data_IF_767150138019
#
_entry.id   IF_767150138019
#
_cell.length_a   1.000
_cell.length_b   1.000
_cell.length_c   1.000
_cell.angle_alpha   90.00
_cell.angle_beta   90.00
_cell.angle_gamma   90.00
#
_symmetry.space_group_name_H-M   'P 1'
#
loop_
_entity.id
_entity.type
_entity.pdbx_description
1 polymer ?
#
# COMPACT_ATOMS: atom_id res chain seq x y z
N UNK A 1 30.20 0.00 -23.89
CA UNK A 1 29.77 0.99 -23.26
C UNK A 1 28.51 1.64 -23.09
N UNK A 2 27.66 1.11 -22.09
CA UNK A 2 26.59 1.35 -22.14
C UNK A 2 25.88 2.96 -22.02
N UNK A 3 25.71 3.73 -22.21
CA UNK A 3 24.58 5.11 -21.86
C UNK A 3 24.14 4.45 -20.81
N UNK A 4 24.72 5.22 -19.55
CA UNK A 4 23.75 5.60 -18.39
C UNK A 4 22.51 6.45 -18.71
N UNK A 5 21.32 5.97 -18.51
CA UNK A 5 20.34 6.67 -18.54
C UNK A 5 20.15 7.25 -17.17
N UNK A 6 20.00 8.87 -17.73
CA UNK A 6 19.99 9.76 -16.48
C UNK A 6 18.20 10.01 -16.13
N UNK A 7 18.25 9.92 -15.00
CA UNK A 7 16.92 10.07 -14.63
C UNK A 7 16.63 11.21 -13.96
N UNK A 8 15.01 11.81 -14.15
CA UNK A 8 15.17 12.86 -13.11
C UNK A 8 14.00 12.53 -12.32
N UNK A 9 13.39 13.43 -11.30
CA UNK A 9 11.82 13.84 -10.97
C UNK A 9 10.98 13.38 -12.12
N UNK A 10 9.81 12.21 -11.93
CA UNK A 10 9.00 11.56 -12.55
C UNK A 10 7.90 12.75 -12.96
N UNK A 11 7.39 13.67 -14.11
CA UNK A 11 6.81 14.79 -13.63
C UNK A 11 5.41 14.39 -14.68
N UNK A 12 5.27 13.36 -15.53
CA UNK A 12 4.12 12.73 -15.95
C UNK A 12 3.97 11.08 -16.24
N UNK A 13 2.90 11.02 -16.78
CA UNK A 13 2.38 9.60 -16.57
C UNK A 13 3.33 8.48 -17.51
N UNK A 14 3.98 9.48 -18.62
CA UNK A 14 4.60 8.97 -19.56
C UNK A 14 6.03 8.80 -18.99
N UNK A 15 6.63 9.75 -17.89
CA UNK A 15 8.08 9.26 -17.53
C UNK A 15 7.50 8.25 -16.30
N UNK A 16 6.44 8.00 -15.57
CA UNK A 16 5.85 6.86 -14.66
C UNK A 16 6.12 5.70 -15.44
N UNK A 17 5.85 5.08 -16.61
CA UNK A 17 5.22 4.32 -17.22
C UNK A 17 6.84 4.08 -17.75
N UNK A 18 7.83 4.85 -17.99
CA UNK A 18 9.29 4.37 -18.52
C UNK A 18 9.81 3.99 -17.30
N UNK A 19 10.04 5.00 -16.13
CA UNK A 19 10.21 4.02 -15.21
C UNK A 19 10.11 2.93 -14.80
N UNK A 20 8.56 2.57 -14.54
CA UNK A 20 8.32 1.58 -14.25
C UNK A 20 8.59 0.38 -15.10
N UNK A 21 8.41 0.64 -16.60
CA UNK A 21 9.25 -0.44 -17.53
C UNK A 21 10.66 -0.60 -17.18
N UNK A 22 11.33 -0.04 -16.82
CA UNK A 22 13.02 0.05 -16.16
C UNK A 22 13.20 -0.96 -15.12
N UNK A 23 12.14 -0.55 -14.37
CA UNK A 23 12.25 -1.08 -13.02
C UNK A 23 11.80 -2.56 -13.04
N UNK A 24 11.40 -2.79 -14.18
CA UNK A 24 10.53 -4.08 -14.05
C UNK A 24 12.22 -4.99 -14.54
N UNK A 25 12.56 -4.62 -15.47
CA UNK A 25 13.92 -4.85 -16.19
C UNK A 25 14.91 -5.14 -15.05
N UNK A 26 14.99 -4.41 -14.03
CA UNK A 26 15.87 -4.35 -13.32
C UNK A 26 15.99 -4.89 -11.47
N UNK A 27 13.99 -5.27 -10.96
CA UNK A 27 13.82 -5.98 -10.30
C UNK A 27 14.25 -6.78 -9.36
N UNK A 28 15.43 -7.75 -10.20
CA UNK A 28 16.32 -8.68 -10.03
C UNK A 28 17.45 -8.48 -9.92
N UNK A 29 18.06 -7.31 -10.45
CA UNK A 29 19.54 -6.94 -10.29
C UNK A 29 20.19 -6.73 -8.87
N UNK A 30 21.44 -7.91 -8.87
CA UNK A 30 22.17 -8.61 -7.91
C UNK A 30 22.86 -7.08 -7.04
N UNK A 31 23.14 -7.53 -5.89
CA UNK A 31 23.48 -5.46 -4.85
C UNK A 31 24.85 -5.55 -4.98
N UNK A 32 24.95 -4.21 -5.48
CA UNK A 32 26.56 -3.62 -5.41
C UNK A 32 26.49 -3.73 -6.95
N UNK A 33 26.22 -3.85 -7.64
CA UNK A 33 25.92 -3.23 -9.66
C UNK A 33 24.73 -2.00 -9.42
N UNK A 34 25.61 -1.73 -10.81
CA UNK A 34 25.15 -0.60 -11.44
C UNK A 34 23.36 -0.52 -11.69
N UNK A 35 23.24 -1.82 -11.64
CA UNK A 35 21.80 -1.95 -12.03
C UNK A 35 20.80 -1.98 -10.70
N UNK A 36 22.12 -2.42 -10.07
CA UNK A 36 21.09 -2.47 -8.67
C UNK A 36 20.78 -0.87 -7.90
N UNK A 37 21.77 -0.44 -8.43
CA UNK A 37 22.05 1.08 -8.19
C UNK A 37 20.98 2.40 -9.02
N UNK A 38 20.60 1.96 -9.99
CA UNK A 38 19.54 2.22 -11.07
C UNK A 38 18.11 1.63 -10.18
N UNK A 39 18.18 1.16 -9.72
CA UNK A 39 16.85 -0.25 -9.47
C UNK A 39 16.59 0.92 -7.62
N UNK A 40 17.52 0.62 -7.34
CA UNK A 40 16.91 1.76 -6.03
C UNK A 40 16.51 3.24 -6.12
N UNK A 41 17.37 4.25 -7.04
CA UNK A 41 16.98 4.86 -7.81
C UNK A 41 15.46 5.38 -7.83
N UNK A 42 15.12 4.38 -8.85
CA UNK A 42 13.81 4.24 -9.47
C UNK A 42 12.87 3.95 -8.36
N UNK A 43 13.32 2.50 -7.88
CA UNK A 43 12.06 3.03 -6.56
C UNK A 43 11.51 4.56 -5.63
N UNK A 44 12.85 5.42 -6.03
CA UNK A 44 12.14 5.96 -4.76
C UNK A 44 11.37 7.34 -5.79
N UNK A 45 12.56 7.48 -7.20
CA UNK A 45 11.29 8.42 -8.30
C UNK A 45 9.63 8.15 -8.13
N UNK A 46 9.50 6.42 -8.76
CA UNK A 46 8.58 6.04 -8.31
C UNK A 46 7.39 6.31 -7.47
N UNK A 47 7.83 6.55 -5.84
CA UNK A 47 7.42 6.70 -4.57
C UNK A 47 6.98 7.77 -5.03
N UNK A 48 8.30 8.74 -5.07
CA UNK A 48 7.88 10.37 -5.00
C UNK A 48 6.80 10.52 -5.91
N UNK A 49 6.68 10.17 -7.44
CA UNK A 49 5.55 10.57 -8.41
C UNK A 49 4.45 9.76 -7.87
N UNK A 50 4.27 8.62 -7.54
CA UNK A 50 2.62 8.39 -6.49
C UNK A 50 2.45 8.91 -5.26
N UNK A 51 3.41 9.78 -4.37
CA UNK A 51 2.46 10.31 -3.73
C UNK A 51 1.92 11.72 -3.73
N UNK A 52 2.64 12.11 -5.35
CA UNK A 52 2.28 13.16 -5.45
C UNK A 52 1.17 12.86 -6.50
N UNK A 53 0.80 12.26 -6.94
CA UNK A 53 -0.06 12.47 -8.27
C UNK A 53 -1.49 11.14 -7.84
N UNK A 54 -0.94 10.17 -6.68
CA UNK A 54 -2.15 9.14 -5.84
C UNK A 54 -1.99 9.71 -4.70
N UNK A 55 -2.60 10.64 -3.91
CA UNK A 55 -2.90 11.20 -3.08
C UNK A 55 -3.34 9.95 -1.72
N UNK A 56 -3.01 9.96 -1.14
CA UNK A 56 -3.95 9.23 -0.09
C UNK A 56 -5.45 9.22 -0.26
N UNK A 57 -5.95 8.33 0.03
CA UNK A 57 -7.60 8.55 0.21
C UNK A 57 -8.56 9.16 0.27
N UNK A 58 -9.61 9.84 0.53
CA UNK A 58 -9.83 10.45 1.26
C UNK A 58 -11.06 9.28 2.22
N UNK A 59 -11.13 8.23 1.87
CA UNK A 59 -12.05 7.44 2.77
C UNK A 59 -10.84 7.22 4.04
N UNK A 60 -11.76 6.68 5.07
CA UNK A 60 -11.03 6.39 6.61
C UNK A 60 -9.99 4.98 6.34
N UNK A 61 -9.57 4.76 7.07
CA UNK A 61 -9.00 2.82 7.24
C UNK A 61 -10.32 1.76 6.98
N UNK A 62 -11.36 2.14 7.45
CA UNK A 62 -11.74 1.05 7.45
C UNK A 62 -12.85 0.81 6.42
N UNK A 63 -13.39 2.17 5.84
CA UNK A 63 -13.81 2.33 4.83
C UNK A 63 -12.71 1.36 3.61
N UNK A 64 -11.46 1.81 3.66
CA UNK A 64 -10.79 1.48 2.70
C UNK A 64 -10.14 -0.19 2.85
N UNK A 65 -10.57 -0.90 3.98
CA UNK A 65 -10.33 -2.41 4.09
C UNK A 65 -11.79 -3.11 3.61
N UNK A 66 -12.86 -2.14 4.20
CA UNK A 66 -14.26 -2.77 3.61
C UNK A 66 -14.51 -2.61 1.90
N UNK A 67 -13.40 -2.21 1.04
CA UNK A 67 -13.36 -1.37 -0.51
C UNK A 67 -12.66 -2.86 -1.11
N UNK A 68 -11.38 -3.22 -0.08
CA UNK A 68 -10.55 -4.34 -0.45
C UNK A 68 -11.31 -5.66 -0.10
N UNK A 69 -11.98 -5.53 0.37
CA UNK A 69 -13.00 -6.95 1.12
C UNK A 69 -13.80 -7.37 0.33
N UNK A 70 -14.47 -6.37 -0.82
CA UNK A 70 -15.28 -6.68 -1.88
C UNK A 70 -14.24 -6.95 -3.03
N UNK A 71 -13.32 -6.14 -3.03
CA UNK A 71 -12.49 -7.10 -4.45
C UNK A 71 -11.92 -8.10 -4.25
N UNK A 72 -11.39 -8.77 -3.08
CA UNK A 72 -10.53 -9.66 -2.88
C UNK A 72 -11.63 -11.05 -2.16
N UNK A 73 -13.16 -10.45 -2.42
CA UNK A 73 -14.12 -11.45 -2.23
C UNK A 73 -13.80 -12.16 -0.23
N UNK A 74 -13.64 -10.89 0.40
CA UNK A 74 -13.88 -11.15 1.66
C UNK A 74 -15.33 -10.57 2.30
N UNK A 75 -15.18 -11.49 3.58
CA UNK A 75 -16.76 -10.81 3.95
C UNK A 75 -16.04 -11.06 5.72
N UNK A 76 -16.96 -10.60 6.72
CA UNK A 76 -16.67 -10.03 8.25
C UNK A 76 -16.28 -11.70 8.61
N UNK A 77 -16.30 -12.65 8.65
CA UNK A 77 -16.24 -13.76 8.41
C UNK A 77 -15.00 -14.87 8.32
N UNK A 78 -14.86 -14.03 7.09
CA UNK A 78 -13.59 -14.78 6.49
C UNK A 78 -12.37 -13.83 6.96
N UNK A 79 -12.79 -12.79 6.48
CA UNK A 79 -11.61 -11.25 7.22
C UNK A 79 -11.10 -12.15 8.99
N UNK A 80 -12.35 -12.48 9.75
CA UNK A 80 -12.06 -12.69 10.91
C UNK A 80 -11.56 -14.01 11.69
N UNK A 81 -11.66 -15.32 10.54
CA UNK A 81 -10.88 -16.49 10.17
C UNK A 81 -9.63 -16.03 10.07
N UNK A 82 -9.34 -15.39 9.11
CA UNK A 82 -7.43 -15.65 8.72
C UNK A 82 -7.07 -14.29 9.82
N UNK A 83 -7.63 -13.62 10.79
CA UNK A 83 -6.97 -12.92 12.09
C UNK A 83 -7.04 -13.40 13.11
N UNK A 84 -8.31 -14.82 13.10
CA UNK A 84 -8.06 -15.30 14.38
C UNK A 84 -9.06 -14.99 15.59
N UNK A 85 -9.62 -13.90 15.51
CA UNK A 85 -10.49 -12.60 16.69
C UNK A 85 -11.82 -12.78 16.25
N UNK A 86 -12.63 -13.02 16.06
CA UNK A 86 -14.12 -12.76 15.02
C UNK A 86 -14.90 -11.38 16.09
N UNK A 87 -14.66 -11.71 17.55
CA UNK A 87 -14.95 -10.57 18.00
C UNK A 87 -14.27 -9.32 17.87
N UNK A 88 -13.20 -9.13 18.28
CA UNK A 88 -12.17 -7.75 17.79
C UNK A 88 -12.25 -7.70 16.13
N UNK A 89 -12.58 -8.29 15.08
CA UNK A 89 -12.88 -7.93 13.81
C UNK A 89 -13.80 -6.88 13.60
N UNK A 90 -15.16 -7.87 14.26
CA UNK A 90 -16.42 -7.03 13.97
C UNK A 90 -16.04 -5.65 14.89
N UNK A 91 -15.76 -5.62 16.26
CA UNK A 91 -16.14 -4.31 16.66
C UNK A 91 -15.03 -3.34 15.59
N UNK A 92 -13.63 -3.94 15.54
CA UNK A 92 -13.09 -2.75 14.36
C UNK A 92 -13.79 -2.50 13.12
N UNK A 93 -14.68 -3.31 12.72
CA UNK A 93 -14.89 -3.08 11.42
C UNK A 93 -16.65 -2.20 11.39
N UNK A 94 -17.17 -2.16 12.90
CA UNK A 94 -17.94 -1.69 12.81
C UNK A 94 -17.59 -0.27 13.82
N UNK A 95 -16.87 0.27 14.05
CA UNK A 95 -15.99 1.51 14.23
C UNK A 95 -15.88 1.69 15.91
N UNK A 96 -16.41 0.46 16.32
CA UNK A 96 -16.10 0.70 18.29
C UNK A 96 -15.28 0.18 18.82
N UNK A 97 -14.23 0.09 17.83
CA UNK A 97 -12.62 -0.05 18.17
C UNK A 97 -11.53 -0.04 17.19
N UNK A 98 -10.82 1.04 17.62
CA UNK A 98 -9.56 1.05 16.76
C UNK A 98 -8.79 -0.30 16.58
N UNK A 99 -8.32 -0.21 14.95
CA UNK A 99 -7.29 -1.21 14.29
C UNK A 99 -6.11 -1.09 15.62
N UNK A 100 -5.54 -2.28 15.84
CA UNK A 100 -4.54 -2.69 16.45
C UNK A 100 -2.96 -2.44 15.42
N UNK A 101 -1.50 -2.77 16.00
CA UNK A 101 -0.92 -2.73 15.26
C UNK A 101 -1.29 -4.04 14.54
N UNK A 102 -1.13 -5.10 15.01
CA UNK A 102 -1.31 -6.10 14.49
C UNK A 102 -2.07 -6.50 13.44
N UNK A 103 -3.36 -5.82 13.50
CA UNK A 103 -4.63 -5.89 12.54
C UNK A 103 -3.61 -5.25 11.67
N UNK A 104 -3.06 -3.88 11.38
CA UNK A 104 -2.95 -3.16 10.30
C UNK A 104 -1.54 -4.00 9.80
N UNK A 105 -1.15 -4.64 10.49
CA UNK A 105 0.10 -5.93 9.67
C UNK A 105 -0.65 -6.74 8.69
N UNK A 106 -1.31 -7.36 9.54
CA UNK A 106 -2.11 -8.56 8.83
C UNK A 106 -3.12 -8.19 7.62
N UNK A 107 -3.45 -7.05 7.98
CA UNK A 107 -4.67 -6.34 6.89
C UNK A 107 -4.17 -5.99 5.70
N UNK A 108 -2.59 -5.33 6.13
CA UNK A 108 -2.14 -4.93 4.81
C UNK A 108 -1.72 -5.25 4.09
N UNK A 109 -0.63 -7.04 4.19
CA UNK A 109 -0.56 -7.71 3.53
C UNK A 109 -1.81 -8.82 2.86
N UNK A 110 -2.47 -8.93 3.65
CA UNK A 110 -3.76 -9.67 3.21
C UNK A 110 -4.53 -8.87 2.34
N UNK A 111 -5.08 -7.81 2.06
CA UNK A 111 -5.77 -7.38 1.51
C UNK A 111 -4.93 -6.06 0.36
N UNK A 112 -3.52 -6.20 0.48
CA UNK A 112 -2.83 -5.00 -0.27
C UNK A 112 -2.94 -3.81 -0.21
N UNK A 113 -3.03 -3.36 1.35
CA UNK A 113 -3.27 -2.25 1.39
C UNK A 113 -2.32 -1.04 2.17
N UNK A 114 -1.14 0.08 1.46
CA UNK A 114 -0.54 0.38 2.30
C UNK A 114 -0.26 0.51 3.61
N UNK A 115 0.06 -0.07 4.48
CA UNK A 115 -0.24 0.05 6.37
C UNK A 115 -0.09 1.63 6.63
N UNK A 116 0.65 2.51 5.78
CA UNK A 116 0.43 3.91 5.95
C UNK A 116 -1.39 4.57 5.68
N UNK A 117 -1.64 3.98 5.28
CA UNK A 117 -3.64 4.27 4.61
C UNK A 117 -4.32 3.61 6.11
N UNK A 118 -3.75 2.83 6.74
CA UNK A 118 -4.18 2.19 7.90
C UNK A 118 -3.61 2.78 9.39
N UNK A 119 -2.92 3.32 9.26
CA UNK A 119 -1.91 3.97 10.33
C UNK A 119 -3.01 5.47 10.63
N UNK A 120 -3.74 6.12 9.86
CA UNK A 120 -4.15 7.24 9.75
C UNK A 120 -5.19 7.20 10.82
N UNK A 121 -5.33 8.67 11.78
CA UNK A 121 -6.66 8.70 12.44
C UNK A 121 -8.19 8.31 11.98
N UNK A 122 -8.79 7.94 12.82
CA UNK A 122 -10.65 8.09 11.92
C UNK A 122 -11.31 7.96 13.61
N UNK A 123 -12.53 9.04 13.62
CA UNK A 123 -13.02 9.00 14.79
C UNK A 123 -14.25 7.33 14.74
N UNK A 124 -14.16 7.06 16.46
CA UNK A 124 -15.04 5.69 16.84
C UNK A 124 -16.06 6.52 16.40
N UNK A 125 -17.23 5.18 15.93
CA UNK A 125 -18.73 5.55 16.45
C UNK A 125 -19.15 5.50 17.90
N UNK A 126 -19.69 5.90 18.51
CA UNK A 126 -19.74 5.79 19.53
C UNK A 126 -21.85 5.39 19.80
N UNK A 127 -22.41 4.03 19.66
CA UNK A 127 -23.59 3.39 19.90
C UNK A 127 -23.41 4.42 20.93
N UNK A 128 -24.93 5.25 20.95
CA UNK A 128 -25.35 5.16 21.86
C UNK A 128 -26.18 4.01 22.67
#
# INVERSE_FOLDING_TARGET
MGITKKWFLLETEKDYDNAMARYQKLKNATKGTEEHKEKMLLVHLIQNFESNHYPLPEVDPIEMIKIRMREFGFNSATLAKEYGDKGTVSKVLNYKQSLSLSMIRKFSQLLKIPAEWLIKEYPLHKTG
#
